data_IF_262267151931
#
_entry.id   IF_262267151931
#
_cell.length_a   1.000
_cell.length_b   1.000
_cell.length_c   1.000
_cell.angle_alpha   90.00
_cell.angle_beta   90.00
_cell.angle_gamma   90.00
#
_symmetry.space_group_name_H-M   'P 1'
#
loop_
_entity.id
_entity.type
_entity.pdbx_description
1 polymer ?
#
# COMPACT_ATOMS: atom_id res chain seq x y z
N UNK A 1 2.26 7.94 25.29
CA UNK A 1 1.21 6.87 25.41
C UNK A 1 -0.07 7.24 25.86
N UNK A 2 -0.02 7.28 27.17
CA UNK A 2 -1.04 7.15 28.08
C UNK A 2 -1.67 8.42 27.59
N UNK A 3 -1.19 9.50 27.44
CA UNK A 3 -2.28 10.94 27.10
C UNK A 3 -3.21 10.34 25.84
N UNK A 4 -2.61 9.42 24.64
CA UNK A 4 -3.72 9.27 24.02
C UNK A 4 -5.19 8.22 24.35
N UNK A 5 -4.70 6.77 25.56
CA UNK A 5 -5.46 6.45 25.44
C UNK A 5 -6.18 5.73 27.10
N UNK A 6 -6.02 7.22 27.76
CA UNK A 6 -6.22 7.21 28.82
C UNK A 6 -7.95 7.78 28.83
N UNK A 7 -8.94 6.78 29.50
CA UNK A 7 -10.03 7.09 29.18
C UNK A 7 -10.56 8.22 29.99
N UNK A 8 -10.09 8.40 31.62
CA UNK A 8 -10.74 9.01 32.23
C UNK A 8 -10.00 10.31 32.14
N UNK A 9 -10.65 11.57 32.11
CA UNK A 9 -10.42 12.79 32.49
C UNK A 9 -9.91 12.92 33.57
N UNK A 10 -9.93 12.61 34.54
CA UNK A 10 -9.28 12.67 36.26
C UNK A 10 -7.79 12.09 36.32
N UNK A 11 -7.25 11.32 35.22
CA UNK A 11 -6.14 10.80 35.34
C UNK A 11 -5.03 12.02 35.13
N UNK A 12 -3.96 11.78 35.20
CA UNK A 12 -2.61 13.16 34.99
C UNK A 12 -3.24 13.30 33.31
N UNK A 13 -2.90 12.21 32.66
CA UNK A 13 -2.97 12.36 31.25
C UNK A 13 -4.19 12.71 30.49
N UNK A 14 -5.09 12.38 31.00
CA UNK A 14 -6.46 12.33 30.79
C UNK A 14 -6.74 13.67 31.09
N UNK A 15 -5.95 14.30 32.04
CA UNK A 15 -6.59 15.95 31.94
C UNK A 15 -5.97 16.58 31.55
N UNK A 16 -5.11 16.43 30.99
CA UNK A 16 -3.89 17.32 30.07
C UNK A 16 -4.16 17.11 28.66
N UNK A 17 -4.79 16.15 28.71
CA UNK A 17 -5.79 15.57 26.83
C UNK A 17 -6.31 16.44 27.49
N UNK A 18 -7.78 17.08 28.11
CA UNK A 18 -8.48 17.80 28.40
C UNK A 18 -8.57 19.09 28.12
N UNK A 19 -7.28 19.23 29.08
CA UNK A 19 -7.02 20.93 29.07
C UNK A 19 -6.41 20.92 27.41
N UNK A 20 -6.28 20.28 26.72
CA UNK A 20 -5.50 20.66 25.14
C UNK A 20 -6.97 20.81 24.09
N UNK A 21 -7.66 20.35 24.49
CA UNK A 21 -9.02 20.55 23.87
C UNK A 21 -9.59 19.48 23.23
N UNK A 22 -9.37 18.19 24.10
CA UNK A 22 -9.48 16.76 23.63
C UNK A 22 -9.63 15.78 24.99
N UNK A 23 -10.98 15.90 25.12
CA UNK A 23 -11.64 15.20 26.71
C UNK A 23 -11.56 14.02 26.27
N UNK A 24 -12.38 13.65 25.43
CA UNK A 24 -12.25 11.96 24.61
C UNK A 24 -10.68 11.73 24.54
N UNK A 25 -10.68 10.10 24.69
CA UNK A 25 -9.68 9.73 24.25
C UNK A 25 -9.31 9.36 22.49
N UNK A 26 -8.41 9.13 21.97
CA UNK A 26 -8.25 9.02 20.70
C UNK A 26 -8.65 7.58 20.13
N UNK A 27 -8.96 7.01 20.86
CA UNK A 27 -9.29 5.23 20.23
C UNK A 27 -8.13 5.03 19.61
N UNK A 28 -6.94 4.64 20.63
CA UNK A 28 -5.73 4.63 19.53
C UNK A 28 -5.75 2.42 19.12
N UNK A 29 -5.54 2.33 18.29
CA UNK A 29 -6.23 1.11 17.20
C UNK A 29 -4.85 0.01 17.39
N UNK A 30 -3.69 1.16 17.25
CA UNK A 30 -2.25 -0.03 17.11
C UNK A 30 -0.86 0.67 17.64
N UNK A 31 -0.22 0.10 18.17
CA UNK A 31 1.55 0.57 18.86
C UNK A 31 1.95 -0.05 18.38
N UNK A 32 3.32 0.32 17.42
CA UNK A 32 4.61 0.35 17.23
C UNK A 32 5.59 -0.07 18.65
N UNK A 33 6.30 -0.38 18.71
CA UNK A 33 7.66 -0.56 19.68
C UNK A 33 8.76 -0.67 19.05
N UNK A 34 9.31 0.18 18.24
CA UNK A 34 10.39 -0.20 18.01
C UNK A 34 10.42 0.83 16.38
N UNK A 35 11.64 1.20 15.67
CA UNK A 35 11.42 0.91 14.06
C UNK A 35 13.13 0.71 13.48
N UNK A 36 12.90 -0.18 13.01
CA UNK A 36 13.98 -0.78 12.16
C UNK A 36 15.04 -1.25 13.24
N UNK A 37 14.60 -1.61 14.42
CA UNK A 37 15.48 -2.73 15.50
C UNK A 37 15.12 -4.05 14.82
N UNK A 38 16.89 -4.54 15.30
CA UNK A 38 16.92 -5.60 14.96
C UNK A 38 17.78 -6.61 16.16
N UNK A 39 18.21 -7.76 15.79
CA UNK A 39 18.55 -8.45 16.96
C UNK A 39 18.18 -9.52 18.23
N UNK A 40 19.04 -10.24 19.26
CA UNK A 40 18.06 -11.06 19.82
C UNK A 40 18.18 -9.40 21.46
N UNK A 41 19.32 -8.99 21.24
CA UNK A 41 18.48 -7.33 22.93
C UNK A 41 17.58 -6.91 22.30
N UNK A 42 17.14 -6.82 21.12
CA UNK A 42 16.00 -5.74 21.15
C UNK A 42 14.73 -6.89 21.60
N UNK A 43 15.29 -8.13 20.60
CA UNK A 43 13.57 -9.02 20.94
C UNK A 43 13.24 -9.41 22.35
N UNK A 44 14.68 -9.61 23.14
CA UNK A 44 14.20 -9.67 24.90
C UNK A 44 13.79 -8.39 26.07
N UNK A 45 14.46 -7.49 25.65
CA UNK A 45 13.89 -5.98 26.19
C UNK A 45 12.15 -5.59 25.00
N UNK A 46 11.85 -6.42 24.40
CA UNK A 46 10.15 -6.89 23.65
C UNK A 46 9.56 -7.15 24.75
N UNK A 47 9.45 -8.69 24.71
CA UNK A 47 8.80 -8.92 25.42
C UNK A 47 8.22 -8.31 26.73
N UNK A 48 8.98 -7.72 27.63
CA UNK A 48 8.24 -7.21 28.85
C UNK A 48 7.11 -6.07 28.09
N UNK A 49 7.86 -5.37 27.24
CA UNK A 49 6.72 -4.01 25.98
C UNK A 49 5.23 -4.81 26.05
N UNK A 50 5.46 -5.97 25.45
CA UNK A 50 4.76 -6.71 24.55
C UNK A 50 3.55 -7.40 26.15
N UNK A 51 4.14 -7.77 26.91
CA UNK A 51 3.18 -8.42 28.27
C UNK A 51 2.91 -7.50 28.73
N UNK A 52 2.99 -6.29 29.49
CA UNK A 52 2.53 -4.96 30.02
C UNK A 52 1.26 -4.59 29.04
N UNK A 53 1.68 -4.48 27.08
CA UNK A 53 0.82 -3.88 26.74
C UNK A 53 -0.51 -4.52 26.32
N UNK A 54 -0.06 -5.83 26.65
CA UNK A 54 -1.82 -6.78 26.23
C UNK A 54 -2.29 -6.83 27.59
N UNK A 55 -1.37 -6.52 28.97
CA UNK A 55 -2.58 -7.19 29.98
C UNK A 55 -3.38 -5.71 30.10
N UNK A 56 -2.47 -4.74 29.89
CA UNK A 56 -3.66 -3.02 30.21
C UNK A 56 -4.24 -2.57 29.50
N UNK A 57 -3.92 -3.10 27.71
CA UNK A 57 -4.67 -2.21 26.52
C UNK A 57 -5.16 -3.88 25.56
N UNK A 58 -5.95 -4.61 25.80
CA UNK A 58 -5.90 -6.04 25.39
C UNK A 58 -6.58 -5.47 23.54
N UNK A 59 -7.06 -4.99 23.53
CA UNK A 59 -7.58 -4.31 22.43
C UNK A 59 -6.61 -3.42 21.12
N UNK A 60 -5.76 -3.28 22.13
CA UNK A 60 -4.53 -2.34 20.91
C UNK A 60 -4.12 -3.76 19.87
N UNK A 61 -3.43 -3.40 19.12
CA UNK A 61 -2.84 -4.08 18.19
C UNK A 61 -1.68 -3.59 18.54
N UNK A 62 -0.47 -4.83 18.85
CA UNK A 62 1.49 -4.64 18.81
C UNK A 62 1.55 -4.85 17.40
N UNK A 63 2.66 -4.02 16.88
CA UNK A 63 3.28 -3.89 15.88
C UNK A 63 5.04 -3.74 16.22
N UNK A 64 5.09 -5.25 15.78
CA UNK A 64 6.43 -5.38 15.62
C UNK A 64 7.41 -5.36 14.83
N UNK A 65 9.16 -5.06 14.54
CA UNK A 65 9.92 -4.82 13.91
C UNK A 65 10.42 -6.20 12.93
N UNK A 66 10.66 -6.52 11.91
CA UNK A 66 11.48 -7.83 11.42
C UNK A 66 12.89 -7.06 11.20
N UNK A 67 12.95 -5.95 11.53
CA UNK A 67 14.16 -5.27 11.20
C UNK A 67 14.34 -4.10 9.45
N UNK A 68 15.52 -3.75 9.41
CA UNK A 68 15.37 -2.58 8.67
C UNK A 68 15.69 -3.55 7.15
N UNK A 69 15.74 -4.72 6.70
CA UNK A 69 15.87 -5.24 5.61
C UNK A 69 14.74 -6.01 5.49
N UNK A 70 14.36 -6.28 4.08
CA UNK A 70 13.12 -7.24 3.19
C UNK A 70 13.33 -8.50 3.21
N UNK A 71 14.27 -9.10 3.53
CA UNK A 71 14.86 -10.34 3.18
C UNK A 71 16.24 -11.09 4.47
N UNK A 72 16.37 -12.14 4.30
CA UNK A 72 18.09 -12.82 4.60
C UNK A 72 17.63 -12.76 5.95
N UNK A 73 18.94 -13.24 6.77
CA UNK A 73 19.21 -13.85 8.14
C UNK A 73 18.29 -12.97 9.07
N UNK A 74 18.78 -11.56 9.00
CA UNK A 74 18.12 -10.57 10.15
C UNK A 74 16.46 -10.43 9.67
N UNK A 75 15.87 -10.73 8.53
CA UNK A 75 14.18 -10.38 8.41
C UNK A 75 13.84 -11.93 9.05
N UNK A 76 14.59 -12.91 8.32
CA UNK A 76 13.89 -14.39 9.06
C UNK A 76 13.69 -14.41 10.90
N UNK A 77 15.01 -13.94 11.49
CA UNK A 77 15.23 -13.86 12.43
C UNK A 77 14.11 -12.96 13.32
N UNK A 78 13.83 -11.74 12.70
CA UNK A 78 12.79 -10.76 13.16
C UNK A 78 11.46 -11.69 13.19
N UNK A 79 11.29 -11.74 11.54
CA UNK A 79 9.99 -12.87 12.09
C UNK A 79 9.73 -14.20 12.71
N UNK A 80 10.67 -15.13 13.07
CA UNK A 80 10.55 -16.20 14.11
C UNK A 80 10.50 -14.96 15.35
N UNK A 81 10.79 -14.58 16.01
CA UNK A 81 10.56 -13.67 17.33
C UNK A 81 9.16 -12.69 17.11
N UNK A 82 8.82 -12.31 15.87
CA UNK A 82 7.40 -11.83 16.71
C UNK A 82 6.52 -12.57 16.59
N UNK A 83 6.60 -14.04 15.29
CA UNK A 83 5.83 -15.23 16.14
C UNK A 83 5.80 -15.48 17.13
N UNK A 84 7.03 -15.82 17.77
CA UNK A 84 6.72 -16.56 19.30
C UNK A 84 6.49 -15.22 20.11
N UNK A 85 6.71 -14.31 19.56
CA UNK A 85 5.94 -12.37 21.02
C UNK A 85 4.08 -12.53 20.84
N UNK A 86 3.83 -13.37 19.64
CA UNK A 86 2.80 -13.20 19.15
C UNK A 86 2.05 -11.74 18.92
N UNK A 87 3.18 -10.89 18.16
CA UNK A 87 2.62 -10.22 17.64
C UNK A 87 1.55 -9.83 16.63
N UNK A 88 0.69 -8.70 16.72
CA UNK A 88 -0.75 -8.53 16.19
C UNK A 88 -0.03 -8.05 14.54
N UNK A 89 1.11 -7.41 13.87
CA UNK A 89 1.59 -6.98 13.10
C UNK A 89 3.33 -7.20 12.98
N UNK A 90 3.50 -7.19 12.04
CA UNK A 90 5.11 -7.59 11.61
C UNK A 90 5.19 -6.02 10.79
N UNK A 91 5.89 -4.66 11.23
CA UNK A 91 6.92 -4.01 10.03
C UNK A 91 7.54 -4.36 9.30
N UNK A 92 7.91 -4.57 8.18
CA UNK A 92 9.00 -4.67 7.09
C UNK A 92 8.95 -3.64 6.03
N UNK A 93 10.02 -3.29 6.56
CA UNK A 93 11.06 -2.41 5.62
C UNK A 93 11.50 -2.47 3.81
N UNK A 94 11.35 -1.89 3.11
CA UNK A 94 11.36 -2.31 1.96
C UNK A 94 12.49 -0.62 1.65
N UNK A 95 13.59 -0.96 1.20
CA UNK A 95 14.29 -0.21 0.52
C UNK A 95 15.61 -0.73 -0.91
N UNK A 96 14.91 -1.07 -1.70
CA UNK A 96 15.34 -1.94 -3.08
C UNK A 96 15.06 -1.28 -4.14
N UNK A 97 15.48 -1.03 -4.77
CA UNK A 97 15.69 -1.24 -6.36
C UNK A 97 14.45 -1.53 -7.28
N UNK A 98 14.05 -1.27 -8.24
CA UNK A 98 13.08 -1.22 -9.11
C UNK A 98 13.42 -2.72 -9.85
N UNK A 99 14.18 -3.67 -9.60
CA UNK A 99 14.30 -5.10 -10.42
C UNK A 99 14.03 -5.39 -9.31
N UNK A 100 14.46 -5.54 -7.82
CA UNK A 100 13.86 -6.31 -6.94
C UNK A 100 12.22 -6.31 -6.93
N UNK A 101 11.67 -5.09 -7.04
CA UNK A 101 10.05 -5.22 -6.75
C UNK A 101 9.48 -5.95 -8.00
N UNK A 102 10.26 -5.26 -8.84
CA UNK A 102 9.21 -6.60 -10.13
C UNK A 102 9.52 -8.01 -10.18
N UNK A 103 10.88 -8.11 -9.61
CA UNK A 103 10.73 -9.69 -9.31
C UNK A 103 10.06 -9.97 -8.55
N UNK A 104 9.87 -9.34 -7.20
CA UNK A 104 9.00 -10.22 -6.14
C UNK A 104 7.31 -9.82 -6.01
N UNK A 105 6.78 -9.58 -7.27
CA UNK A 105 5.43 -9.35 -7.60
C UNK A 105 4.17 -10.59 -6.78
N UNK A 106 4.96 -11.29 -6.26
CA UNK A 106 4.17 -12.43 -6.02
C UNK A 106 4.67 -12.98 -4.10
N UNK A 107 5.45 -12.14 -3.68
CA UNK A 107 5.35 -12.10 -2.22
C UNK A 107 4.82 -12.97 -1.05
N UNK A 108 4.05 -12.15 -1.48
CA UNK A 108 2.60 -11.88 -0.15
C UNK A 108 2.03 -13.63 0.00
N UNK A 109 1.87 -14.24 -1.56
CA UNK A 109 1.27 -15.13 -1.87
C UNK A 109 1.57 -16.64 -0.96
N UNK A 110 2.76 -16.30 -0.57
CA UNK A 110 3.49 -17.27 0.39
C UNK A 110 3.10 -17.38 1.83
N UNK A 111 3.08 -16.36 2.04
CA UNK A 111 2.62 -15.86 3.65
C UNK A 111 1.50 -16.36 3.98
N UNK A 112 2.51 -17.08 5.51
CA UNK A 112 0.85 -17.72 6.58
C UNK A 112 -0.05 -16.90 6.74
N UNK A 113 -1.66 -17.11 6.31
CA UNK A 113 -2.81 -16.26 6.56
C UNK A 113 -2.93 -16.55 7.83
N UNK A 114 -2.61 -17.27 8.86
CA UNK A 114 -2.88 -17.35 9.92
C UNK A 114 -2.35 -16.70 11.61
N UNK A 115 -1.05 -16.04 10.83
CA UNK A 115 0.34 -15.69 11.77
C UNK A 115 -0.14 -14.07 11.82
N UNK A 116 0.80 -13.11 12.45
CA UNK A 116 0.43 -12.11 12.29
C UNK A 116 0.76 -11.21 11.03
N UNK A 117 -0.06 -10.39 10.81
CA UNK A 117 -0.27 -9.66 9.78
C UNK A 117 0.77 -8.70 9.21
N UNK A 118 0.76 -8.69 8.14
CA UNK A 118 1.76 -7.41 7.70
C UNK A 118 1.65 -6.01 7.56
N UNK A 119 2.86 -5.18 8.47
CA UNK A 119 2.58 -3.67 7.92
C UNK A 119 3.77 -3.26 7.14
N UNK A 120 3.41 -3.09 5.92
CA UNK A 120 4.59 -2.79 4.98
C UNK A 120 4.91 -1.32 4.89
N UNK A 121 6.41 -0.66 4.98
CA UNK A 121 6.55 0.63 5.13
C UNK A 121 8.45 0.17 3.46
N UNK A 122 7.44 0.89 2.43
CA UNK A 122 8.46 1.28 1.29
C UNK A 122 8.39 2.14 0.94
N UNK A 123 9.62 2.67 -0.43
CA UNK A 123 9.75 3.38 -1.08
C UNK A 123 9.01 2.94 -2.59
N UNK A 124 7.68 2.49 -2.72
CA UNK A 124 7.57 1.50 -4.13
C UNK A 124 6.47 1.00 -4.99
N UNK A 125 6.28 0.98 -6.19
CA UNK A 125 5.81 1.57 -7.04
C UNK A 125 4.68 0.31 -7.71
N UNK A 126 3.42 1.30 -8.35
CA UNK A 126 2.55 0.52 -8.32
C UNK A 126 2.36 -0.50 -9.11
N UNK A 127 3.48 -1.65 -9.63
CA UNK A 127 3.12 -2.78 -9.25
C UNK A 127 3.21 -3.98 -8.89
N UNK A 128 4.13 -3.02 -7.17
CA UNK A 128 4.10 -4.48 -6.26
C UNK A 128 2.95 -3.96 -5.11
N UNK A 129 2.63 -2.85 -5.11
CA UNK A 129 0.99 -2.57 -4.93
C UNK A 129 0.22 -3.32 -5.03
N UNK A 130 0.02 -3.75 -6.33
CA UNK A 130 -0.86 -4.97 -6.63
C UNK A 130 -0.71 -6.38 -6.09
N UNK A 131 0.23 -6.47 -5.53
CA UNK A 131 0.74 -7.59 -4.66
C UNK A 131 -0.37 -7.75 -3.25
N UNK A 132 0.17 -6.32 -2.75
CA UNK A 132 -0.63 -6.06 -1.39
C UNK A 132 -1.83 -5.83 -0.99
N UNK A 133 -1.91 -5.60 -2.44
CA UNK A 133 -3.60 -5.21 -2.84
C UNK A 133 -4.50 -6.91 -3.03
N UNK A 134 -3.61 -7.31 -3.49
CA UNK A 134 -4.47 -8.97 -3.83
C UNK A 134 -4.01 -9.84 -2.83
N UNK A 135 -3.44 -9.48 -1.73
CA UNK A 135 -3.18 -10.15 -0.25
C UNK A 135 -3.51 -9.09 0.64
N UNK A 136 -4.62 -8.71 0.76
CA UNK A 136 -5.14 -7.84 1.95
C UNK A 136 -5.47 -8.65 3.20
N UNK A 137 -5.79 -9.99 3.11
CA UNK A 137 -5.78 -11.04 3.71
C UNK A 137 -4.69 -11.09 5.04
N UNK A 138 -3.35 -10.88 4.60
CA UNK A 138 -2.08 -10.75 4.92
C UNK A 138 -1.30 -9.63 5.56
N UNK A 139 -1.38 -8.79 4.42
CA UNK A 139 -0.85 -7.13 4.51
C UNK A 139 -2.44 -6.26 5.16
N UNK A 140 -2.61 -6.10 6.16
CA UNK A 140 -3.25 -5.09 7.30
C UNK A 140 -2.89 -3.85 6.85
N UNK A 141 -1.78 -2.95 6.29
CA UNK A 141 -1.54 -1.78 6.69
C UNK A 141 -0.09 -1.74 5.13
N UNK A 142 -0.02 -0.52 4.60
CA UNK A 142 1.18 0.01 3.70
C UNK A 142 0.92 1.61 3.83
N UNK A 143 2.32 1.92 4.10
CA UNK A 143 2.82 2.82 4.63
C UNK A 143 4.10 3.53 3.11
N UNK A 144 4.28 4.94 3.07
CA UNK A 144 5.58 4.92 1.99
C UNK A 144 6.05 6.09 3.06
N UNK A 145 7.72 5.75 2.48
CA UNK A 145 8.78 6.59 3.49
C UNK A 145 9.88 7.09 2.46
N UNK A 146 10.59 8.21 2.64
CA UNK A 146 10.43 9.31 3.20
C UNK A 146 9.05 10.03 3.00
N UNK A 147 8.25 10.70 3.44
CA UNK A 147 7.24 11.87 3.43
C UNK A 147 7.20 13.21 2.75
N UNK A 148 8.35 13.66 3.23
CA UNK A 148 8.72 14.96 3.14
C UNK A 148 10.35 15.30 3.22
N UNK A 149 10.03 16.08 1.96
CA UNK A 149 12.02 16.69 1.91
C UNK A 149 11.45 18.14 1.43
N UNK A 150 12.51 19.41 2.12
CA UNK A 150 12.80 20.97 1.68
C UNK A 150 13.65 20.24 0.46
N UNK A 151 13.48 21.30 -0.27
CA UNK A 151 14.24 20.95 -1.68
C UNK A 151 15.44 21.62 -1.68
N UNK A 152 15.92 21.91 -0.83
CA UNK A 152 17.21 22.86 -0.59
C UNK A 152 18.15 21.93 0.90
N UNK A 153 17.49 21.24 0.96
CA UNK A 153 18.02 20.48 2.71
C UNK A 153 16.81 18.55 2.95
N UNK A 154 17.26 17.85 1.72
CA UNK A 154 17.08 16.20 1.62
C UNK A 154 18.00 15.74 1.96
N UNK A 155 17.71 14.33 2.68
CA UNK A 155 18.85 13.29 2.53
C UNK A 155 18.44 12.13 2.20
N UNK A 156 17.13 11.62 1.62
CA UNK A 156 16.81 10.89 1.20
C UNK A 156 16.42 11.13 -0.57
N UNK A 157 15.81 10.52 -1.33
CA UNK A 157 15.24 10.85 -2.85
C UNK A 157 14.85 9.29 -3.71
N UNK A 158 13.35 8.91 -3.79
CA UNK A 158 12.94 9.92 -3.48
C UNK A 158 11.56 10.08 -2.45
N UNK A 159 11.50 11.17 -1.99
CA UNK A 159 10.35 11.60 -1.56
C UNK A 159 8.93 12.06 -1.89
N UNK A 160 7.84 11.67 -0.96
CA UNK A 160 6.69 11.71 -1.71
C UNK A 160 6.09 13.08 -2.05
N UNK A 161 6.31 14.47 -1.11
CA UNK A 161 5.87 15.23 -0.80
C UNK A 161 6.83 16.17 -0.89
N UNK A 162 7.48 17.48 -2.10
CA UNK A 162 8.38 18.12 -1.85
C UNK A 162 7.73 19.34 -1.62
N UNK A 163 8.35 20.44 -0.82
CA UNK A 163 8.58 21.80 -0.64
C UNK A 163 9.53 22.96 -0.32
N UNK A 164 9.03 24.12 -0.67
CA UNK A 164 10.11 25.26 -0.02
C UNK A 164 9.14 25.75 1.35
N UNK A 165 9.68 27.14 1.34
CA UNK A 165 8.76 27.85 2.10
C UNK A 165 7.37 28.38 2.07
N UNK A 166 7.14 28.28 0.48
CA UNK A 166 5.42 28.72 -0.05
C UNK A 166 4.95 27.85 -1.28
N UNK A 167 6.12 26.88 -1.54
CA UNK A 167 5.22 26.06 -2.59
C UNK A 167 5.67 24.96 -2.26
N UNK A 168 4.60 23.38 -2.68
CA UNK A 168 4.87 22.52 -2.66
C UNK A 168 4.79 21.47 -4.34
N UNK A 169 5.18 20.59 -4.22
CA UNK A 169 4.52 19.33 -5.47
C UNK A 169 4.73 17.94 -5.20
N UNK A 170 3.97 17.43 -5.81
CA UNK A 170 3.95 16.31 -5.20
C UNK A 170 4.54 15.09 -6.40
N UNK A 171 5.41 14.02 -5.71
CA UNK A 171 5.81 13.01 -6.57
C UNK A 171 4.94 12.14 -7.18
N UNK A 172 5.11 11.20 -8.48
CA UNK A 172 4.57 10.10 -9.72
C UNK A 172 4.56 9.63 -8.30
N UNK A 173 4.70 8.87 -7.01
CA UNK A 173 4.81 7.77 -6.26
C UNK A 173 3.77 8.22 -5.13
N UNK A 174 3.55 9.94 -4.74
CA UNK A 174 2.41 10.10 -4.50
C UNK A 174 1.30 9.67 -4.97
N UNK A 175 0.98 10.05 -6.31
CA UNK A 175 -0.24 10.03 -7.08
C UNK A 175 -0.57 8.50 -7.06
N UNK A 176 -0.06 7.22 -7.20
CA UNK A 176 0.70 5.71 -7.09
C UNK A 176 -0.14 5.77 -5.70
N UNK A 177 0.41 6.41 -4.81
CA UNK A 177 -0.17 5.87 -3.49
C UNK A 177 -1.62 6.55 -2.81
N UNK A 178 -1.92 7.72 -3.27
CA UNK A 178 -3.27 8.48 -3.52
C UNK A 178 -4.41 7.36 -4.18
N UNK A 179 -3.80 6.91 -5.53
CA UNK A 179 -4.76 6.15 -6.40
C UNK A 179 -4.78 4.71 -5.55
N UNK A 180 -3.89 4.25 -4.88
CA UNK A 180 -4.27 2.79 -4.38
C UNK A 180 -5.18 3.41 -2.94
N UNK A 181 -4.80 4.34 -1.76
CA UNK A 181 -5.29 4.53 -0.40
C UNK A 181 -6.73 5.21 -0.57
N UNK A 182 -7.07 6.01 -1.81
CA UNK A 182 -8.55 6.13 -1.91
C UNK A 182 -9.46 5.62 -2.76
N UNK A 183 -9.08 4.37 -3.47
CA UNK A 183 -9.78 3.31 -4.11
C UNK A 183 -9.47 2.07 -3.82
N UNK A 184 -9.92 1.65 -2.31
CA UNK A 184 -9.49 0.38 -1.86
C UNK A 184 -10.93 -0.09 -1.80
N UNK A 185 -10.92 -1.15 -1.87
CA UNK A 185 -12.53 -1.96 -1.69
C UNK A 185 -12.98 -2.65 -0.27
N UNK A 186 -13.56 -3.30 -0.89
CA UNK A 186 -14.60 -4.12 0.12
C UNK A 186 -13.52 -4.81 0.49
N UNK A 187 -13.63 -6.08 -0.37
CA UNK A 187 -13.09 -7.07 -0.72
C UNK A 187 -12.07 -7.35 -2.02
N UNK A 188 -11.45 -8.10 -2.10
CA UNK A 188 -10.67 -8.62 -3.22
C UNK A 188 -11.71 -9.33 -4.09
N UNK A 189 -11.22 -9.63 -5.66
CA UNK A 189 -11.37 -10.50 -6.54
C UNK A 189 -10.44 -11.05 -7.13
N UNK A 190 -10.43 -12.54 -7.46
CA UNK A 190 -9.39 -12.99 -8.20
C UNK A 190 -9.35 -12.30 -9.38
N UNK A 191 -8.16 -12.18 -9.75
CA UNK A 191 -7.49 -11.68 -11.47
C UNK A 191 -7.08 -12.58 -11.83
N UNK A 192 -7.29 -13.18 -12.76
CA UNK A 192 -5.62 -14.19 -13.48
C UNK A 192 -5.99 -13.72 -15.13
N UNK A 193 -4.42 -13.58 -15.38
CA UNK A 193 -3.80 -14.16 -16.53
C UNK A 193 -3.94 -15.66 -16.99
N UNK A 194 -4.65 -16.21 -17.58
CA UNK A 194 -3.63 -17.79 -18.18
C UNK A 194 -3.86 -18.19 -16.83
N UNK A 195 -5.16 -18.33 -16.06
CA UNK A 195 -4.83 -19.20 -14.95
C UNK A 195 -4.00 -18.76 -13.55
N UNK A 196 -2.88 -17.80 -13.86
CA UNK A 196 -2.02 -17.35 -13.11
C UNK A 196 -2.32 -15.77 -12.33
N UNK A 197 -1.83 -15.29 -11.37
CA UNK A 197 -1.70 -14.06 -11.18
C UNK A 197 -1.04 -12.95 -11.58
N UNK A 198 -1.83 -12.34 -11.98
CA UNK A 198 -1.28 -10.69 -12.83
C UNK A 198 -0.15 -10.29 -12.20
N UNK A 199 1.45 -10.68 -12.13
CA UNK A 199 2.95 -9.89 -11.41
C UNK A 199 3.52 -10.36 -11.83
N UNK A 200 4.01 -9.68 -13.67
CA UNK A 200 4.91 -9.92 -14.36
C UNK A 200 5.64 -11.18 -14.79
N UNK A 201 4.50 -12.58 -14.94
CA UNK A 201 5.10 -13.63 -14.78
C UNK A 201 5.72 -14.28 -16.48
N UNK A 202 6.16 -14.74 -16.60
CA UNK A 202 6.31 -15.77 -17.93
C UNK A 202 4.72 -15.63 -18.68
N UNK A 203 5.28 -14.87 -20.23
CA UNK A 203 3.91 -14.32 -20.98
C UNK A 203 2.80 -13.64 -20.25
N UNK A 204 3.03 -13.07 -19.53
CA UNK A 204 2.10 -11.83 -18.61
C UNK A 204 2.79 -10.51 -19.35
N UNK A 205 4.23 -10.49 -20.10
CA UNK A 205 4.37 -9.25 -20.95
C UNK A 205 4.74 -7.72 -19.94
N UNK A 206 4.95 -7.90 -18.38
CA UNK A 206 5.38 -6.69 -17.98
C UNK A 206 4.41 -6.24 -17.27
N UNK A 207 2.81 -6.93 -17.22
CA UNK A 207 1.55 -6.70 -16.30
C UNK A 207 1.66 -7.18 -15.37
N UNK A 208 1.19 -6.40 -14.36
CA UNK A 208 0.61 -6.42 -13.04
C UNK A 208 -0.82 -5.84 -12.22
N UNK A 209 -1.50 -6.95 -12.20
CA UNK A 209 -2.96 -6.23 -11.58
C UNK A 209 -3.11 -6.66 -10.19
N UNK A 210 -4.34 -6.19 -10.04
CA UNK A 210 -5.11 -6.38 -8.89
C UNK A 210 -6.80 -5.94 -9.05
N UNK A 211 -7.49 -6.51 -8.45
CA UNK A 211 -8.87 -5.94 -8.86
C UNK A 211 -9.81 -5.81 -7.37
N UNK A 212 -10.47 -4.97 -6.88
CA UNK A 212 -11.50 -5.08 -5.58
C UNK A 212 -12.83 -4.86 -5.83
N UNK A 213 -13.74 -5.01 -5.40
CA UNK A 213 -14.87 -4.46 -5.38
C UNK A 213 -14.90 -3.57 -4.16
N UNK A 214 -15.80 -2.10 -4.17
CA UNK A 214 -16.83 -2.03 -2.96
C UNK A 214 -17.90 -2.16 -3.12
N UNK A 215 -18.25 -2.85 -2.37
CA UNK A 215 -19.49 -3.65 -2.13
C UNK A 215 -20.89 -2.36 -1.50
N UNK A 216 -20.42 -1.30 -0.81
CA UNK A 216 -20.98 0.00 -0.35
C UNK A 216 -21.14 0.99 -2.05
N UNK A 217 -20.13 1.25 -2.40
CA UNK A 217 -20.59 2.19 -3.60
C UNK A 217 -20.97 0.85 -4.82
N UNK A 218 -20.99 -0.29 -4.79
CA UNK A 218 -21.31 -1.02 -6.07
C UNK A 218 -20.53 -1.20 -7.13
N UNK A 219 -19.08 -0.65 -7.05
CA UNK A 219 -18.17 -0.68 -8.13
C UNK A 219 -17.17 -1.97 -7.77
N UNK A 220 -16.27 -1.83 -9.14
CA UNK A 220 -15.62 -2.39 -9.31
C UNK A 220 -14.15 -1.67 -9.47
N UNK A 221 -13.05 -1.98 -9.25
CA UNK A 221 -11.94 -1.47 -9.38
C UNK A 221 -10.90 -2.19 -9.84
N UNK A 222 -10.26 -2.29 -11.03
CA UNK A 222 -9.47 -2.58 -11.48
C UNK A 222 -7.99 -1.99 -11.48
N UNK A 223 -6.99 -2.09 -10.94
CA UNK A 223 -5.26 -1.58 -11.43
C UNK A 223 -4.59 -2.26 -11.79
N UNK A 224 -4.21 -1.59 -12.76
CA UNK A 224 -3.15 -2.54 -13.65
C UNK A 224 -1.80 -1.44 -14.40
N UNK A 225 -0.65 -2.41 -13.81
CA UNK A 225 0.40 -1.37 -14.14
C UNK A 225 1.11 -2.61 -15.23
N UNK A 226 1.59 -1.37 -16.17
CA UNK A 226 2.18 -2.00 -17.99
C UNK A 226 3.63 -1.47 -17.49
N UNK A 227 4.96 -2.58 -17.10
CA UNK A 227 6.30 -2.10 -16.54
C UNK A 227 6.87 -2.64 -18.00
N UNK A 228 6.29 -2.79 -18.98
CA UNK A 228 6.75 -3.25 -20.08
C UNK A 228 7.11 -1.09 -21.42
N UNK A 229 8.31 -1.61 -22.14
CA UNK A 229 8.42 -0.54 -22.95
C UNK A 229 7.48 -0.30 -24.07
N UNK A 230 6.63 -0.83 -23.86
CA UNK A 230 5.39 -1.10 -25.25
C UNK A 230 4.04 -0.90 -24.95
N UNK A 231 3.15 -0.21 -25.59
CA UNK A 231 1.65 -0.22 -25.53
C UNK A 231 0.97 -1.62 -25.52
N UNK A 232 0.28 -1.81 -24.46
CA UNK A 232 -0.61 -3.33 -24.87
C UNK A 232 -1.58 -3.39 -24.73
N UNK A 233 -2.41 -3.82 -25.97
CA UNK A 233 -3.49 -4.30 -25.72
C UNK A 233 -4.18 -5.22 -24.65
N UNK A 234 -5.32 -4.52 -23.76
CA UNK A 234 -5.71 -5.66 -22.81
C UNK A 234 -6.80 -5.64 -22.82
N UNK A 235 -7.63 -6.66 -22.37
CA UNK A 235 -9.11 -7.49 -22.12
C UNK A 235 -9.54 -7.91 -20.82
N UNK A 236 -10.40 -6.71 -20.27
CA UNK A 236 -10.90 -7.16 -18.96
C UNK A 236 -12.56 -7.92 -18.86
N UNK A 237 -12.50 -9.23 -19.09
CA UNK A 237 -13.36 -10.04 -19.20
C UNK A 237 -14.35 -10.13 -17.10
N UNK A 238 -14.87 -9.36 -17.00
CA UNK A 238 -15.72 -9.38 -15.69
C UNK A 238 -17.03 -9.72 -15.72
N UNK A 239 -17.04 -11.16 -15.36
CA UNK A 239 -17.46 -12.59 -15.26
C UNK A 239 -18.28 -12.86 -14.32
N UNK A 240 -19.65 -13.10 -14.40
CA UNK A 240 -20.94 -12.49 -13.92
C UNK A 240 -21.60 -11.33 -13.24
N UNK A 241 -20.61 -10.36 -14.13
CA UNK A 241 -21.47 -9.04 -14.30
C UNK A 241 -21.70 -8.89 -15.72
N UNK A 242 -23.04 -8.48 -15.88
CA UNK A 242 -23.79 -8.31 -16.94
C UNK A 242 -24.54 -7.18 -17.47
N UNK A 243 -24.76 -6.71 -18.53
CA UNK A 243 -25.21 -5.31 -19.32
C UNK A 243 -23.97 -4.53 -19.89
N UNK A 244 -23.95 -3.65 -20.18
CA UNK A 244 -23.46 -2.18 -20.57
C UNK A 244 -22.78 -1.84 -19.59
N UNK A 245 -21.96 -0.85 -19.38
CA UNK A 245 -21.03 -0.66 -17.95
C UNK A 245 -20.67 0.40 -18.40
N UNK A 246 -20.71 1.86 -17.92
CA UNK A 246 -19.28 3.01 -17.85
C UNK A 246 -18.85 2.60 -16.77
N UNK A 247 -17.32 3.05 -17.21
CA UNK A 247 -16.47 2.79 -16.45
C UNK A 247 -15.20 4.39 -16.48
N UNK A 248 -14.79 4.61 -15.37
CA UNK A 248 -13.44 5.58 -15.41
C UNK A 248 -12.40 5.38 -15.59
N UNK A 249 -11.64 5.71 -16.53
CA UNK A 249 -10.07 5.17 -16.41
C UNK A 249 -9.21 6.11 -15.99
N UNK A 250 -8.61 5.84 -15.31
CA UNK A 250 -7.33 7.12 -14.50
C UNK A 250 -6.18 6.65 -14.70
N UNK A 251 -5.14 7.17 -15.44
CA UNK A 251 -3.98 6.66 -16.06
C UNK A 251 -2.98 7.71 -15.77
N UNK A 252 -1.60 7.41 -15.05
CA UNK A 252 -0.75 7.71 -14.37
C UNK A 252 0.16 7.23 -15.47
N UNK A 253 0.72 7.84 -16.43
CA UNK A 253 1.77 7.96 -17.12
C UNK A 253 2.95 9.24 -17.46
N UNK A 254 4.05 8.76 -18.21
CA UNK A 254 5.23 9.63 -18.76
C UNK A 254 5.77 9.30 -20.02
N UNK A 255 5.71 10.03 -21.24
CA UNK A 255 6.57 9.33 -22.32
C UNK A 255 8.08 9.48 -22.28
N UNK A 256 8.43 10.40 -20.93
CA UNK A 256 9.80 10.77 -20.48
C UNK A 256 9.76 10.20 -19.53
N UNK A 257 10.78 9.34 -19.14
CA UNK A 257 11.14 8.02 -17.64
C UNK A 257 12.06 9.29 -16.70
N UNK A 258 12.66 10.25 -17.39
CA UNK A 258 13.45 11.29 -16.27
C UNK A 258 12.14 12.29 -16.03
N UNK A 259 11.46 12.52 -16.56
CA UNK A 259 10.43 13.27 -16.11
C UNK A 259 10.00 13.26 -14.97
N UNK A 260 10.00 14.37 -14.16
CA UNK A 260 9.49 14.43 -12.14
C UNK A 260 8.85 16.08 -12.48
N UNK A 261 7.70 16.19 -11.31
CA UNK A 261 7.51 16.84 -10.81
C UNK A 261 8.36 17.78 -10.02
N UNK A 262 7.76 19.51 -10.44
CA UNK A 262 8.84 20.12 -9.80
C UNK A 262 8.26 21.40 -9.11
N UNK A 263 8.66 22.48 -8.47
CA UNK A 263 8.32 23.83 -7.90
C UNK A 263 7.49 24.46 -8.86
N UNK A 264 8.48 24.96 -10.17
CA UNK A 264 7.77 25.01 -11.17
C UNK A 264 7.15 24.34 -11.85
N UNK A 265 7.13 23.48 -12.15
CA UNK A 265 5.92 22.62 -12.99
C UNK A 265 5.43 21.08 -12.16
N UNK A 266 4.73 21.79 -10.68
CA UNK A 266 4.28 20.87 -9.79
C UNK A 266 3.32 19.75 -10.25
N UNK A 267 2.54 19.60 -11.57
CA UNK A 267 1.53 18.87 -12.21
C UNK A 267 1.88 18.48 -13.75
N UNK A 268 3.14 18.57 -13.83
CA UNK A 268 3.65 17.93 -15.31
C UNK A 268 3.18 16.63 -15.82
N UNK A 269 3.23 15.51 -14.39
CA UNK A 269 3.15 14.05 -14.44
C UNK A 269 1.34 14.17 -13.27
N UNK A 270 1.03 13.58 -13.63
CA UNK A 270 -0.83 13.58 -12.68
C UNK A 270 -1.49 12.70 -13.25
N UNK A 271 -2.29 11.99 -12.63
CA UNK A 271 -3.73 11.49 -12.88
C UNK A 271 -4.39 12.27 -14.08
N UNK A 272 -4.64 11.12 -14.49
CA UNK A 272 -5.55 11.84 -16.42
C UNK A 272 -6.62 10.78 -16.10
N UNK A 273 -8.36 11.39 -16.28
CA UNK A 273 -9.10 10.53 -16.23
C UNK A 273 -9.61 10.34 -17.27
N UNK A 274 -10.14 9.44 -18.28
CA UNK A 274 -11.07 9.21 -19.51
C UNK A 274 -12.07 8.33 -18.96
N UNK A 275 -13.12 8.21 -19.75
CA UNK A 275 -14.26 7.36 -20.14
C UNK A 275 -13.78 6.23 -20.97
N UNK A 276 -14.36 5.05 -20.56
CA UNK A 276 -14.06 3.79 -21.18
C UNK A 276 -15.60 3.37 -21.13
N UNK A 277 -15.50 2.44 -21.52
CA UNK A 277 -16.41 1.57 -22.35
C UNK A 277 -16.52 -0.07 -21.82
N UNK A 278 -17.56 -0.69 -21.35
CA UNK A 278 -18.10 -1.82 -21.07
C UNK A 278 -18.99 -2.23 -21.67
N UNK A 279 -18.96 -3.24 -22.44
CA UNK A 279 -19.93 -3.75 -23.60
C UNK A 279 -20.34 -5.42 -22.90
N UNK A 280 -21.94 -5.38 -23.13
CA UNK A 280 -22.09 -6.61 -22.62
C UNK A 280 -21.99 -7.69 -23.74
N UNK A 281 -21.31 -9.26 -23.46
CA UNK A 281 -20.70 -10.25 -23.91
C UNK A 281 -21.29 -11.55 -23.39
N UNK A 282 -22.18 -12.13 -24.14
CA UNK A 282 -23.07 -13.01 -23.82
C UNK A 282 -23.33 -12.82 -22.21
N UNK A 283 -22.83 -13.65 -21.39
CA UNK A 283 -22.73 -13.84 -19.77
C UNK A 283 -21.57 -13.09 -19.15
N UNK A 284 -20.95 -12.47 -19.91
CA UNK A 284 -20.08 -11.19 -19.20
C UNK A 284 -20.30 -9.56 -19.80
N UNK A 285 -19.54 -8.98 -18.55
CA UNK A 285 -18.99 -7.46 -19.37
C UNK A 285 -17.66 -7.50 -19.39
N UNK A 286 -17.23 -7.08 -20.99
CA UNK A 286 -16.25 -6.74 -21.30
C UNK A 286 -15.64 -5.03 -21.34
N UNK A 287 -14.13 -5.00 -20.98
CA UNK A 287 -13.84 -3.84 -21.25
C UNK A 287 -12.23 -4.27 -21.93
N UNK A 288 -12.40 -3.20 -23.53
CA UNK A 288 -10.97 -4.26 -24.41
C UNK A 288 -10.15 -2.01 -24.10
N UNK A 289 -9.00 -2.34 -23.95
CA UNK A 289 -8.25 -0.47 -23.60
C UNK A 289 -6.94 -1.23 -24.36
N UNK A 290 -6.23 -0.03 -24.51
CA UNK A 290 -5.03 -0.23 -24.81
C UNK A 290 -3.71 1.14 -23.59
N UNK A 291 -3.39 0.19 -22.99
CA UNK A 291 -2.30 0.43 -21.97
C UNK A 291 -1.57 1.12 -22.47
N UNK A 292 -0.90 2.44 -22.39
CA UNK A 292 0.58 2.94 -22.93
C UNK A 292 1.51 2.10 -22.31
N UNK A 293 2.56 1.86 -22.80
CA UNK A 293 4.04 1.67 -21.99
C UNK A 293 4.13 2.42 -20.86
N UNK A 294 5.21 1.75 -19.97
CA UNK A 294 5.34 2.38 -18.78
C UNK A 294 4.55 2.99 -18.00
N UNK A 295 3.28 2.72 -17.46
CA UNK A 295 1.96 2.82 -17.50
C UNK A 295 1.27 2.44 -15.94
N UNK A 296 0.60 3.27 -15.05
CA UNK A 296 -0.23 2.85 -14.66
C UNK A 296 -1.65 3.28 -14.19
N UNK A 297 -2.93 2.46 -15.03
CA UNK A 297 -3.79 2.65 -14.86
C UNK A 297 -4.77 1.56 -14.51
N UNK A 298 -6.05 2.65 -13.35
CA UNK A 298 -7.00 2.27 -12.53
C UNK A 298 -8.52 2.29 -13.13
N UNK A 299 -9.05 1.74 -13.23
CA UNK A 299 -10.73 1.35 -13.77
C UNK A 299 -11.36 1.12 -12.80
N UNK A 300 -12.41 2.34 -12.64
CA UNK A 300 -13.43 1.83 -11.52
C UNK A 300 -14.71 1.81 -12.33
N UNK A 301 -15.82 0.74 -12.40
CA UNK A 301 -16.92 0.07 -13.40
C UNK A 301 -17.65 0.41 -12.09
N UNK A 302 -19.05 1.16 -12.87
CA UNK A 302 -20.38 1.19 -12.25
C UNK A 302 -21.73 0.35 -12.88
#
# INVERSE_FOLDING_TARGET
EEILIEAHVNTTWGKKRAEMGHPAPFNLKFLAVGNEQWDDLYYERLRPFVKAIKAKYPNIKLIGTSGPDSEGEMFEKGWKAMKELKADLVDEHFYRDEHWFLSHGLRYESYDRKGPKVFETSLYEAAFMTDLERNADVVDMATYAPLFAHVDGWQWRPDMIWYDNTRMFKSVSYYVQQMYACNKGTNVLPLTMNGKSVAGQEGQDGLFASAVVDKKKGEIIVKVANTSDKAQDVTLNLNGLKGSRSAVATTLQSDNMDAENTLDNPNLIRPVETTATCVSKKNMTVLNDKLPAKSFRMYKIK
#
